data_IF_073094967822
#
_entry.id   IF_073094967822
#
_cell.length_a   1.000
_cell.length_b   1.000
_cell.length_c   1.000
_cell.angle_alpha   90.00
_cell.angle_beta   90.00
_cell.angle_gamma   90.00
#
_symmetry.space_group_name_H-M   'P 1'
#
loop_
_entity.id
_entity.type
_entity.pdbx_description
1 polymer ?
#
# COMPACT_ATOMS: atom_id res chain seq x y z
N UNK A 1 -8.03 -8.40 -10.51
CA UNK A 1 -7.07 -9.21 -9.06
C UNK A 1 -6.24 -8.10 -9.01
N UNK A 2 -6.13 -7.57 -8.08
CA UNK A 2 -4.95 -6.79 -8.20
C UNK A 2 -4.07 -6.49 -6.66
N UNK A 3 -2.69 -6.09 -7.07
CA UNK A 3 -2.23 -5.33 -6.09
C UNK A 3 -2.47 -4.59 -5.12
N UNK A 4 -2.12 -4.39 -3.58
CA UNK A 4 -2.44 -3.45 -3.14
C UNK A 4 -1.66 -3.55 -2.04
N UNK A 5 -1.15 -2.02 -1.66
CA UNK A 5 -0.56 -1.86 -0.41
C UNK A 5 -1.23 -1.83 0.58
N UNK A 6 -0.72 -1.89 1.67
CA UNK A 6 -1.49 -1.44 3.11
C UNK A 6 -0.15 -0.76 3.97
N UNK A 7 -0.58 0.64 4.14
CA UNK A 7 -0.11 1.77 4.39
C UNK A 7 0.00 2.38 5.80
N UNK A 8 1.00 2.51 6.50
CA UNK A 8 1.07 2.77 8.48
C UNK A 8 1.00 4.31 8.20
N UNK A 9 -0.17 4.88 8.40
CA UNK A 9 -0.66 6.13 8.62
C UNK A 9 0.47 6.88 9.14
N UNK A 10 1.05 6.49 10.25
CA UNK A 10 1.40 7.59 11.28
C UNK A 10 3.60 7.55 9.86
N UNK A 11 3.63 6.93 9.81
CA UNK A 11 4.91 6.75 8.80
C UNK A 11 5.13 6.76 7.02
N UNK A 12 3.73 6.74 7.16
CA UNK A 12 3.70 6.73 5.95
C UNK A 12 4.70 5.43 4.86
N UNK A 13 4.83 4.65 5.67
CA UNK A 13 5.69 3.07 5.11
C UNK A 13 4.53 2.30 4.41
N UNK A 14 4.75 1.07 3.32
CA UNK A 14 4.25 0.12 2.94
C UNK A 14 4.92 -0.98 3.68
N UNK A 15 4.00 -1.56 5.02
CA UNK A 15 3.98 -2.56 5.59
C UNK A 15 3.30 -4.24 5.13
N UNK A 16 2.69 -4.25 4.40
CA UNK A 16 2.31 -5.29 3.59
C UNK A 16 1.82 -5.16 2.10
N UNK A 17 2.11 -6.15 0.89
CA UNK A 17 1.31 -6.06 -0.26
C UNK A 17 0.40 -7.09 -0.37
N UNK A 18 -0.87 -6.97 -0.29
CA UNK A 18 -1.97 -8.18 -0.65
C UNK A 18 -2.62 -7.97 -2.02
N UNK A 19 -3.27 -9.27 -2.62
CA UNK A 19 -3.94 -9.40 -3.65
C UNK A 19 -5.30 -9.06 -3.62
N UNK A 20 -5.79 -8.56 -4.10
CA UNK A 20 -7.76 -8.25 -3.61
C UNK A 20 -7.96 -8.36 -5.38
N UNK A 21 -9.07 -8.84 -5.18
CA UNK A 21 -10.16 -8.67 -6.50
C UNK A 21 -11.02 -7.19 -6.25
N UNK A 22 -11.00 -6.51 -7.28
CA UNK A 22 -11.83 -5.26 -7.16
C UNK A 22 -13.25 -5.44 -6.40
N UNK A 23 -13.47 -4.46 -5.71
CA UNK A 23 -14.95 -4.66 -5.52
C UNK A 23 -15.42 -5.47 -4.30
N UNK A 24 -14.37 -6.26 -2.95
CA UNK A 24 -14.61 -7.44 -2.29
C UNK A 24 -15.26 -6.39 -1.64
N UNK A 25 -15.09 -5.23 -1.42
CA UNK A 25 -15.58 -4.55 -0.27
C UNK A 25 -14.40 -4.11 1.18
N UNK A 26 -13.51 -5.03 0.91
CA UNK A 26 -12.42 -5.47 1.82
C UNK A 26 -12.26 -4.08 2.41
N UNK A 27 -12.16 -3.73 3.68
CA UNK A 27 -11.17 -2.52 4.64
C UNK A 27 -10.21 -3.04 5.43
N UNK A 28 -9.22 -2.23 5.06
CA UNK A 28 -7.91 -2.50 6.45
C UNK A 28 -8.23 -2.31 7.52
N UNK A 29 -7.77 -3.16 8.50
CA UNK A 29 -7.68 -2.70 9.80
C UNK A 29 -6.93 -0.69 10.04
N UNK A 30 -7.77 -0.60 11.34
CA UNK A 30 -7.73 0.70 11.90
C UNK A 30 -6.36 1.45 11.66
N UNK A 31 -5.34 2.18 11.19
CA UNK A 31 -4.53 2.72 11.36
C UNK A 31 -3.60 2.03 9.79
N UNK A 32 -4.06 1.83 8.85
CA UNK A 32 -3.92 1.27 7.55
C UNK A 32 -4.90 1.80 6.48
N UNK A 33 -3.89 2.45 5.37
CA UNK A 33 -4.22 2.93 4.14
C UNK A 33 -4.22 2.16 3.09
N UNK A 34 -5.45 1.55 2.36
CA UNK A 34 -5.32 0.18 1.69
C UNK A 34 -5.50 1.37 0.07
N UNK A 35 -4.14 1.33 -0.57
CA UNK A 35 -3.93 2.13 -1.82
C UNK A 35 -3.48 0.68 -3.04
N UNK A 36 -4.53 0.62 -4.41
CA UNK A 36 -3.92 0.06 -5.64
C UNK A 36 -2.50 0.41 -5.85
N UNK A 37 -1.72 -0.73 -5.85
CA UNK A 37 -0.79 -0.56 -6.66
C UNK A 37 -0.75 -0.50 -8.01
N UNK A 38 -0.42 0.41 -8.80
CA UNK A 38 -0.76 1.15 -10.67
C UNK A 38 0.43 0.53 -11.08
N UNK A 39 1.85 0.50 -10.63
CA UNK A 39 2.59 -0.11 -11.55
C UNK A 39 3.59 -1.07 -10.07
N UNK A 40 4.64 -0.40 -9.22
CA UNK A 40 5.44 -1.67 -8.44
C UNK A 40 5.41 -0.94 -7.24
N UNK A 41 4.89 -1.60 -6.00
CA UNK A 41 5.35 -1.21 -4.56
C UNK A 41 6.23 -2.08 -4.24
N UNK A 42 6.56 -2.02 -2.85
CA UNK A 42 7.13 -2.61 -1.77
C UNK A 42 7.10 -2.67 -0.94
N UNK A 43 6.47 -3.67 0.50
CA UNK A 43 7.15 -3.39 1.47
C UNK A 43 8.47 -2.43 2.43
N UNK A 44 8.08 -1.75 2.85
CA UNK A 44 9.60 -0.68 3.05
C UNK A 44 9.80 0.51 2.53
N UNK A 45 8.76 0.35 0.65
CA UNK A 45 8.15 1.88 0.07
C UNK A 45 7.49 2.81 1.35
N UNK A 46 8.28 4.25 0.87
CA UNK A 46 6.85 5.73 1.18
C UNK A 46 6.52 5.76 0.28
N UNK A 47 4.91 5.98 1.03
CA UNK A 47 3.86 6.27 -0.28
C UNK A 47 3.51 8.04 0.24
N UNK A 48 3.80 8.79 -0.68
CA UNK A 48 3.91 10.25 -0.63
C UNK A 48 3.31 10.76 -1.46
N UNK A 49 2.02 11.75 -1.62
CA UNK A 49 1.74 12.26 -2.94
C UNK A 49 1.27 11.88 -4.01
N UNK A 50 0.82 10.43 -3.54
CA UNK A 50 0.34 9.54 -4.21
C UNK A 50 1.15 8.66 -5.33
N UNK A 51 2.35 8.76 -4.78
CA UNK A 51 3.59 7.92 -5.49
C UNK A 51 4.14 7.42 -4.56
N UNK A 52 5.12 5.93 -4.88
CA UNK A 52 5.71 4.90 -3.86
C UNK A 52 7.07 5.00 -4.62
N UNK A 53 7.08 5.15 -3.08
CA UNK A 53 9.16 5.89 -3.21
C UNK A 53 9.82 4.76 -2.63
N UNK A 54 10.81 3.93 -3.82
CA UNK A 54 11.12 3.09 -3.53
C UNK A 54 12.89 3.42 -1.86
N UNK A 55 12.96 2.59 -0.91
CA UNK A 55 13.87 3.08 -0.05
C UNK A 55 15.84 2.58 -1.24
N UNK A 56 16.49 3.79 -0.99
CA UNK A 56 17.77 3.69 -1.45
C UNK A 56 18.58 3.46 -0.21
N UNK A 57 18.96 1.86 -0.82
CA UNK A 57 20.64 1.28 -0.48
C UNK A 57 21.42 0.55 -0.85
#
# INVERSE_FOLDING_TARGET
MSIYALIDIQTNIVVNTIVLEDGTGWQPPDGLLLVKCVEVCGIGWEYKDGEFIQPDY
#
